data_IF_888671431266
#
_entry.id   IF_888671431266
#
_cell.length_a   1.000
_cell.length_b   1.000
_cell.length_c   1.000
_cell.angle_alpha   90.00
_cell.angle_beta   90.00
_cell.angle_gamma   90.00
#
_symmetry.space_group_name_H-M   'P 1'
#
loop_
_entity.id
_entity.type
_entity.pdbx_description
1 polymer ?
#
# COMPACT_ATOMS: atom_id res chain seq x y z
N UNK A 1 -13.69 38.59 -17.21
CA UNK A 1 -14.91 37.03 -17.63
C UNK A 1 -14.10 36.23 -17.40
N UNK A 2 -13.35 36.07 -18.91
CA UNK A 2 -12.83 34.87 -19.18
C UNK A 2 -11.87 34.28 -18.82
N UNK A 3 -11.13 35.52 -18.01
CA UNK A 3 -9.52 34.53 -17.23
C UNK A 3 -10.51 34.20 -15.80
N UNK A 4 -11.68 34.25 -15.06
CA UNK A 4 -12.18 34.10 -13.67
C UNK A 4 -12.97 32.74 -14.36
N UNK A 5 -13.32 32.64 -15.65
CA UNK A 5 -14.29 30.77 -16.20
C UNK A 5 -13.07 30.32 -16.26
N UNK A 6 -11.69 30.85 -16.79
CA UNK A 6 -10.53 29.84 -16.93
C UNK A 6 -9.84 28.93 -15.80
N UNK A 7 -9.77 30.29 -14.83
CA UNK A 7 -9.32 29.70 -13.63
C UNK A 7 -10.30 28.54 -12.65
N UNK A 8 -11.43 29.08 -12.38
CA UNK A 8 -12.18 28.26 -12.28
C UNK A 8 -12.58 26.94 -12.89
N UNK A 9 -12.80 26.73 -13.82
CA UNK A 9 -12.28 25.22 -14.79
C UNK A 9 -11.14 24.80 -14.10
N UNK A 10 -10.27 25.16 -14.41
CA UNK A 10 -9.16 24.55 -13.68
C UNK A 10 -9.64 24.26 -12.20
N UNK A 11 -9.82 25.08 -11.24
CA UNK A 11 -9.80 24.50 -9.85
C UNK A 11 -10.82 23.29 -9.66
N UNK A 12 -11.82 23.08 -10.60
CA UNK A 12 -12.90 22.49 -10.35
C UNK A 12 -12.41 21.21 -11.08
N UNK A 13 -11.55 21.11 -12.57
CA UNK A 13 -10.96 19.92 -13.01
C UNK A 13 -9.89 19.31 -11.93
N UNK A 14 -9.26 20.10 -11.00
CA UNK A 14 -7.98 19.74 -9.64
C UNK A 14 -9.09 18.75 -8.71
N UNK A 15 -10.36 19.33 -8.10
CA UNK A 15 -10.82 18.88 -6.94
C UNK A 15 -11.38 17.42 -7.51
N UNK A 16 -12.12 17.47 -8.82
CA UNK A 16 -12.91 16.73 -9.71
C UNK A 16 -11.35 14.85 -9.78
N UNK A 17 -10.75 15.64 -10.29
CA UNK A 17 -9.32 14.88 -10.41
C UNK A 17 -8.49 13.72 -8.76
N UNK A 18 -8.61 14.76 -7.84
CA UNK A 18 -8.29 14.28 -6.49
C UNK A 18 -9.97 13.00 -6.30
N UNK A 19 -10.91 13.73 -6.34
CA UNK A 19 -11.98 12.69 -5.74
C UNK A 19 -12.02 11.70 -6.63
N UNK A 20 -11.70 11.72 -8.11
CA UNK A 20 -11.80 10.38 -8.73
C UNK A 20 -10.78 9.46 -8.51
N UNK A 21 -9.08 10.08 -7.99
CA UNK A 21 -8.21 9.58 -7.78
C UNK A 21 -8.21 8.63 -6.37
N UNK A 22 -8.96 9.93 -5.81
CA UNK A 22 -9.09 8.76 -4.08
C UNK A 22 -10.46 7.84 -4.15
N UNK A 23 -11.53 7.89 -4.78
CA UNK A 23 -12.54 6.50 -5.48
C UNK A 23 -11.67 5.42 -5.95
N UNK A 24 -10.51 5.69 -7.14
CA UNK A 24 -10.13 3.96 -7.33
C UNK A 24 -9.05 4.00 -6.26
N UNK A 25 -8.63 4.97 -5.81
CA UNK A 25 -7.65 4.04 -4.61
C UNK A 25 -8.48 3.03 -3.72
N UNK A 26 -9.67 3.75 -3.28
CA UNK A 26 -10.43 2.96 -1.91
C UNK A 26 -11.31 1.97 -2.96
N UNK A 27 -11.39 2.45 -4.32
CA UNK A 27 -11.41 0.81 -5.08
C UNK A 27 -10.87 -0.47 -4.75
N UNK A 28 -9.39 -0.17 -4.99
CA UNK A 28 -8.10 -1.01 -4.79
C UNK A 28 -7.92 -1.72 -3.69
N UNK A 29 -8.78 -0.90 -2.53
CA UNK A 29 -8.42 -1.45 -1.03
C UNK A 29 -10.08 -2.89 -0.92
N UNK A 30 -10.79 -2.08 -1.72
CA UNK A 30 -12.08 -3.15 -1.50
C UNK A 30 -12.32 -4.43 -2.31
N UNK A 31 -11.76 -3.78 -3.85
CA UNK A 31 -11.43 -5.09 -4.55
C UNK A 31 -10.58 -6.41 -3.99
N UNK A 32 -9.46 -5.86 -3.43
CA UNK A 32 -8.22 -6.42 -2.14
C UNK A 32 -9.53 -7.43 -1.65
N UNK A 33 -9.86 -6.51 -0.97
CA UNK A 33 -10.78 -7.34 0.62
C UNK A 33 -11.32 -8.82 0.13
N UNK A 34 -12.05 -8.45 -0.94
CA UNK A 34 -13.11 -8.78 -1.39
C UNK A 34 -13.13 -10.41 -2.46
N UNK A 35 -11.80 -10.24 -2.88
CA UNK A 35 -11.48 -11.23 -3.76
C UNK A 35 -10.52 -12.05 -3.21
N UNK A 36 -9.86 -11.17 -2.49
CA UNK A 36 -8.61 -12.41 -1.61
C UNK A 36 -8.77 -12.39 -0.27
N UNK A 37 -9.53 -11.78 0.67
CA UNK A 37 -9.50 -12.23 2.33
C UNK A 37 -10.49 -12.96 2.36
N UNK A 38 -10.52 -14.15 2.78
CA UNK A 38 -11.45 -14.96 3.16
C UNK A 38 -12.07 -14.78 4.67
N UNK A 39 -13.35 -15.37 5.29
CA UNK A 39 -13.68 -14.68 6.47
C UNK A 39 -12.80 -15.18 7.83
N UNK A 40 -12.06 -16.44 7.41
CA UNK A 40 -11.37 -16.81 8.41
C UNK A 40 -10.03 -15.96 8.41
N UNK A 41 -9.53 -15.17 7.75
CA UNK A 41 -8.26 -14.28 8.43
C UNK A 41 -8.02 -13.95 9.17
N UNK A 42 -6.77 -14.28 9.97
CA UNK A 42 -6.50 -13.12 11.17
C UNK A 42 -5.96 -11.93 11.03
N UNK A 43 -5.81 -11.54 9.62
CA UNK A 43 -4.91 -10.38 9.18
C UNK A 43 -4.68 -10.49 7.62
N UNK A 44 -4.45 -9.20 7.00
CA UNK A 44 -4.52 -9.04 5.57
C UNK A 44 -3.49 -8.15 5.36
N UNK A 45 -2.57 -7.90 4.51
CA UNK A 45 -1.22 -7.54 4.43
C UNK A 45 -1.10 -6.61 2.87
N UNK A 46 -0.99 -5.27 2.97
CA UNK A 46 -0.84 -4.70 1.45
C UNK A 46 0.61 -4.66 1.40
N UNK A 47 1.07 -5.72 0.21
CA UNK A 47 2.34 -5.57 0.63
C UNK A 47 3.66 -5.00 -0.39
N UNK A 48 4.61 -4.14 0.71
CA UNK A 48 5.78 -3.80 0.32
C UNK A 48 6.64 -4.52 -0.31
N UNK A 49 6.90 -3.82 -1.63
CA UNK A 49 7.03 -2.18 -1.93
C UNK A 49 5.83 -1.81 -2.30
N UNK A 50 4.81 -2.57 -2.96
CA UNK A 50 3.79 -2.31 -3.67
C UNK A 50 2.59 -1.54 -3.30
N UNK A 51 2.85 -1.28 -2.28
CA UNK A 51 1.73 -0.83 -1.22
C UNK A 51 2.48 1.41 -1.58
N UNK A 52 3.75 1.34 -1.61
CA UNK A 52 4.18 2.62 -2.03
C UNK A 52 4.45 3.10 -3.36
N UNK A 53 4.38 1.82 -4.36
CA UNK A 53 3.86 2.77 -5.72
C UNK A 53 2.16 3.01 -5.59
N UNK A 54 1.50 2.79 -5.19
CA UNK A 54 0.31 3.51 -4.97
C UNK A 54 0.18 4.69 -5.15
N UNK A 55 1.41 5.53 -4.72
CA UNK A 55 1.14 6.99 -4.46
C UNK A 55 1.42 7.36 -6.63
N UNK A 56 2.66 6.83 -6.68
CA UNK A 56 2.96 6.60 -7.91
C UNK A 56 2.11 6.94 -8.91
N UNK A 57 0.94 5.57 -8.70
CA UNK A 57 -0.09 5.18 -9.37
C UNK A 57 -0.93 6.26 -9.67
N UNK A 58 -1.29 7.01 -7.94
CA UNK A 58 -2.32 7.57 -8.01
C UNK A 58 -2.07 9.11 -8.52
N UNK A 59 -0.66 9.42 -8.31
CA UNK A 59 -0.09 11.13 -9.16
C UNK A 59 -0.61 10.75 -10.68
N UNK A 60 0.21 9.51 -11.34
CA UNK A 60 -0.04 9.57 -12.81
C UNK A 60 -1.35 9.47 -13.28
N UNK A 61 -2.48 8.93 -12.45
CA UNK A 61 -3.62 9.19 -12.46
C UNK A 61 -4.58 10.23 -12.59
N UNK A 62 -4.15 10.63 -11.38
CA UNK A 62 -4.26 11.88 -10.91
C UNK A 62 -4.16 13.36 -12.65
N UNK A 63 -2.77 13.21 -12.98
CA UNK A 63 -2.52 13.85 -14.23
C UNK A 63 -3.19 13.82 -15.48
N UNK A 64 -3.48 12.58 -15.85
CA UNK A 64 -4.36 12.03 -17.02
C UNK A 64 -5.61 12.42 -16.58
N UNK A 65 -6.54 12.33 -15.89
CA UNK A 65 -7.61 12.37 -15.32
C UNK A 65 -7.97 14.02 -15.53
N UNK A 66 -6.91 14.94 -14.99
CA UNK A 66 -6.63 16.25 -14.65
C UNK A 66 -6.53 16.92 -15.84
N UNK A 67 -5.65 16.27 -16.80
CA UNK A 67 -5.76 16.72 -18.03
C UNK A 67 -6.78 16.67 -19.15
N UNK A 68 -7.87 15.47 -18.74
CA UNK A 68 -8.78 15.02 -19.62
C UNK A 68 -10.30 15.76 -19.35
N UNK A 69 -10.46 16.39 -17.77
CA UNK A 69 -11.26 17.21 -17.71
C UNK A 69 -11.19 18.41 -17.58
N UNK A 70 -10.23 18.96 -17.47
CA UNK A 70 -9.87 20.25 -17.27
C UNK A 70 -10.23 21.10 -19.22
N UNK A 71 -9.31 19.91 -20.38
CA UNK A 71 -9.37 20.29 -21.41
C UNK A 71 -11.35 20.09 -21.80
N UNK A 72 -12.33 19.09 -21.51
CA UNK A 72 -13.56 18.90 -21.29
C UNK A 72 -14.01 20.08 -20.71
N UNK A 73 -13.76 20.88 -19.67
CA UNK A 73 -14.72 21.82 -19.03
C UNK A 73 -14.73 22.76 -19.58
N UNK A 74 -13.39 23.42 -19.76
CA UNK A 74 -12.66 24.94 -20.28
C UNK A 74 -13.62 24.53 -21.88
N UNK A 75 -13.45 23.63 -22.69
CA UNK A 75 -14.92 23.56 -23.54
C UNK A 75 -16.06 23.89 -23.05
N UNK A 76 -16.45 23.33 -22.27
CA UNK A 76 -18.05 23.47 -22.11
C UNK A 76 -18.09 25.15 -20.83
N UNK A 77 -16.80 25.25 -20.58
CA UNK A 77 -17.28 26.62 -20.11
C UNK A 77 -16.99 28.31 -21.17
N UNK A 78 -16.95 27.47 -22.34
CA UNK A 78 -17.15 28.81 -23.74
C UNK A 78 -15.42 29.57 -23.31
N UNK A 79 -14.77 28.69 -23.29
CA UNK A 79 -13.26 29.26 -23.16
C UNK A 79 -12.08 28.09 -24.18
N UNK A 80 -12.28 29.38 -24.83
CA UNK A 80 -10.54 28.56 -25.98
C UNK A 80 -9.41 27.95 -25.00
N UNK A 81 -9.60 26.75 -25.38
CA UNK A 81 -7.82 25.62 -25.06
C UNK A 81 -7.48 27.18 -25.32
N UNK A 82 -6.26 27.46 -24.53
CA UNK A 82 -4.90 27.89 -24.82
C UNK A 82 -4.20 26.86 -25.19
N UNK A 83 -4.14 27.09 -26.91
CA UNK A 83 -2.63 25.91 -27.31
C UNK A 83 -1.74 26.60 -28.17
N UNK A 84 -0.64 26.22 -27.60
CA UNK A 84 1.06 26.32 -28.19
C UNK A 84 0.71 25.17 -29.02
N UNK A 85 0.92 25.62 -30.63
CA UNK A 85 0.37 24.82 -31.64
C UNK A 85 1.77 23.84 -32.09
N UNK A 86 2.72 23.58 -30.85
CA UNK A 86 3.95 23.22 -31.19
C UNK A 86 4.62 22.00 -30.48
N UNK A 87 3.54 21.65 -29.62
CA UNK A 87 4.16 20.57 -28.69
C UNK A 87 3.93 18.93 -29.09
N UNK A 88 5.27 17.74 -29.30
CA UNK A 88 5.19 16.67 -29.38
C UNK A 88 3.74 15.73 -29.12
N UNK A 89 3.49 15.82 -28.04
CA UNK A 89 1.94 15.32 -26.94
C UNK A 89 0.88 15.53 -27.81
N UNK A 90 0.97 16.53 -29.19
CA UNK A 90 -0.73 16.87 -29.99
C UNK A 90 -0.45 15.98 -30.89
N UNK A 91 0.54 15.74 -31.81
CA UNK A 91 1.03 14.77 -32.96
C UNK A 91 0.78 13.16 -33.07
N UNK A 92 1.36 12.60 -31.61
CA UNK A 92 1.09 11.43 -31.19
C UNK A 92 0.16 11.12 -29.92
N UNK A 93 -1.25 12.09 -29.86
CA UNK A 93 -1.86 12.22 -28.80
C UNK A 93 -2.88 10.34 -28.58
N UNK A 94 -3.03 10.07 -29.79
CA UNK A 94 -4.05 9.02 -29.48
C UNK A 94 -3.17 7.61 -29.24
N UNK A 95 -1.71 7.73 -29.35
CA UNK A 95 -0.27 6.49 -29.23
C UNK A 95 -0.02 7.10 -27.50
N UNK A 96 -0.22 8.54 -27.22
CA UNK A 96 0.27 8.65 -25.67
C UNK A 96 -0.82 8.90 -24.69
N UNK A 97 -2.50 8.44 -25.13
CA UNK A 97 -3.61 8.04 -24.88
C UNK A 97 -3.65 6.46 -24.06
N UNK A 98 -2.92 5.63 -25.35
CA UNK A 98 -2.99 4.39 -25.42
C UNK A 98 -2.09 3.74 -24.37
N UNK A 99 -0.90 4.60 -24.57
CA UNK A 99 0.14 4.08 -23.43
C UNK A 99 -0.35 4.40 -21.97
N UNK A 100 -0.99 5.52 -21.67
CA UNK A 100 -1.63 5.79 -20.60
C UNK A 100 -2.73 5.17 -20.00
N UNK A 101 -3.22 4.49 -20.29
CA UNK A 101 -4.42 3.48 -20.58
C UNK A 101 -3.49 2.04 -20.10
N UNK A 102 -2.95 1.49 -20.74
CA UNK A 102 -2.43 0.65 -20.44
C UNK A 102 -1.00 0.01 -19.61
N UNK A 103 -0.31 1.38 -19.25
CA UNK A 103 0.29 1.70 -18.24
C UNK A 103 -0.90 1.43 -16.57
N UNK A 104 -1.47 2.09 -17.09
CA UNK A 104 -2.87 2.11 -15.84
C UNK A 104 -3.04 0.86 -15.52
N UNK A 105 -3.77 0.24 -16.53
CA UNK A 105 -4.31 -0.93 -16.40
C UNK A 105 -2.97 -2.27 -15.58
N UNK A 106 -2.00 -1.93 -16.22
CA UNK A 106 -0.64 -2.39 -15.75
C UNK A 106 -0.60 -2.78 -14.38
N UNK A 107 -0.60 -1.44 -13.79
CA UNK A 107 -0.21 -0.88 -12.37
C UNK A 107 -1.20 -1.30 -11.37
N UNK A 108 -2.62 -1.01 -11.99
CA UNK A 108 -3.50 -1.53 -11.54
C UNK A 108 -3.80 -2.79 -11.19
N UNK A 109 -3.79 -3.52 -11.92
CA UNK A 109 -3.30 -4.79 -11.33
C UNK A 109 -2.22 -5.63 -10.99
N UNK A 110 -1.13 -5.16 -10.73
CA UNK A 110 -0.39 -4.82 -10.00
C UNK A 110 -0.64 -4.71 -8.48
N UNK A 111 -0.97 -3.84 -8.32
CA UNK A 111 -1.47 -3.27 -7.27
C UNK A 111 -2.78 -4.32 -6.69
N UNK A 112 -3.79 -4.27 -7.20
CA UNK A 112 -4.97 -5.38 -6.85
C UNK A 112 -4.21 -6.75 -6.16
N UNK A 113 -3.57 -7.42 -7.09
CA UNK A 113 -2.77 -8.35 -6.27
C UNK A 113 -1.38 -8.66 -5.62
N UNK A 114 -1.34 -7.51 -5.34
CA UNK A 114 -0.35 -7.42 -4.01
C UNK A 114 -0.87 -7.19 -2.57
N UNK A 115 -1.23 -8.93 -2.39
CA UNK A 115 -1.87 -8.41 -0.99
C UNK A 115 -1.38 -9.98 -0.24
N UNK A 116 -1.18 -10.18 1.04
CA UNK A 116 -1.10 -11.20 1.97
C UNK A 116 -1.91 -11.49 2.97
N UNK A 117 -2.38 -12.46 3.01
CA UNK A 117 -3.49 -12.98 3.55
C UNK A 117 -2.73 -14.26 4.70
N UNK A 118 -3.28 -13.79 6.12
CA UNK A 118 -2.95 -14.80 7.27
C UNK A 118 -4.23 -15.08 8.01
N UNK A 119 -4.00 -16.25 8.15
CA UNK A 119 -4.91 -17.40 8.74
C UNK A 119 -4.37 -17.85 10.22
N UNK A 120 -5.02 -18.79 10.71
CA UNK A 120 -4.05 -19.31 11.90
C UNK A 120 -2.99 -20.00 11.80
N UNK A 121 -3.12 -21.17 10.38
CA UNK A 121 -2.34 -22.13 10.27
C UNK A 121 -1.47 -21.44 8.95
N UNK A 122 -1.72 -21.15 8.19
CA UNK A 122 -0.99 -20.54 7.20
C UNK A 122 -1.30 -19.01 6.59
N UNK A 123 0.01 -18.81 5.75
CA UNK A 123 -0.09 -17.54 5.06
C UNK A 123 0.09 -18.02 3.45
N UNK A 124 -1.20 -17.22 3.27
CA UNK A 124 -1.31 -17.40 1.42
C UNK A 124 -0.81 -15.48 0.58
N UNK A 125 -0.40 -16.04 0.18
CA UNK A 125 0.57 -15.02 -0.98
C UNK A 125 0.54 -14.93 -2.12
N UNK A 126 -0.19 -13.66 -2.41
CA UNK A 126 -0.69 -13.31 -3.86
C UNK A 126 0.24 -12.34 -4.22
N UNK A 127 0.26 -12.81 -5.39
CA UNK A 127 1.26 -11.53 -6.67
C UNK A 127 0.74 -11.45 -7.71
N UNK A 128 1.20 -10.76 -8.51
CA UNK A 128 1.19 -10.33 -10.28
C UNK A 128 1.67 -11.73 -10.86
N UNK A 129 2.07 -11.95 -10.54
CA UNK A 129 2.84 -13.96 -10.97
C UNK A 129 1.93 -14.87 -10.72
N UNK A 130 1.71 -14.89 -9.46
CA UNK A 130 0.90 -15.85 -8.99
C UNK A 130 -0.40 -15.22 -8.17
N UNK A 131 -1.44 -14.92 -9.25
CA UNK A 131 -2.71 -14.37 -8.38
C UNK A 131 -3.36 -15.39 -8.29
N UNK A 132 -3.04 -16.35 -8.11
CA UNK A 132 -4.46 -17.68 -7.68
C UNK A 132 -3.58 -17.78 -6.19
N UNK A 133 -2.72 -17.34 -5.32
CA UNK A 133 -1.98 -17.20 -4.51
C UNK A 133 -1.20 -18.53 -4.16
N UNK A 134 0.04 -18.31 -3.17
CA UNK A 134 0.80 -19.56 -3.02
C UNK A 134 0.78 -19.52 -1.59
N UNK A 135 0.27 -20.61 -1.10
CA UNK A 135 0.08 -21.34 0.80
C UNK A 135 1.19 -21.98 1.14
N UNK A 136 1.38 -21.09 2.26
CA UNK A 136 2.71 -21.62 2.99
C UNK A 136 2.07 -21.82 4.26
N UNK A 137 2.74 -22.76 5.04
CA UNK A 137 2.58 -23.23 6.64
C UNK A 137 3.56 -22.30 7.63
N UNK A 138 2.98 -22.31 8.36
CA UNK A 138 3.77 -21.77 9.21
C UNK A 138 5.15 -22.29 9.91
N UNK A 139 5.01 -23.77 9.58
CA UNK A 139 6.49 -24.37 9.66
C UNK A 139 7.04 -24.34 8.61
N UNK A 140 6.88 -23.74 7.20
CA UNK A 140 7.83 -23.53 5.83
C UNK A 140 8.44 -22.20 6.27
N UNK A 141 8.41 -21.37 7.45
CA UNK A 141 9.03 -19.84 7.40
C UNK A 141 10.02 -20.05 7.54
N UNK A 142 10.83 -20.15 6.86
CA UNK A 142 12.83 -19.61 6.48
C UNK A 142 13.06 -18.89 8.09
N UNK A 143 12.33 -17.80 8.56
CA UNK A 143 13.19 -17.05 9.58
C UNK A 143 11.61 -15.85 9.50
N UNK A 144 12.39 -15.25 10.88
CA UNK A 144 11.56 -13.74 11.23
C UNK A 144 12.42 -13.06 11.76
N UNK A 145 12.37 -11.64 11.45
CA UNK A 145 13.24 -10.77 11.50
C UNK A 145 12.18 -9.19 12.27
N UNK A 146 12.67 -9.25 13.44
CA UNK A 146 11.76 -8.15 14.45
C UNK A 146 12.64 -7.05 14.64
N UNK A 147 12.02 -5.46 15.38
CA UNK A 147 12.95 -4.61 15.36
C UNK A 147 12.35 -3.58 15.43
N UNK A 148 13.14 -2.53 16.01
CA UNK A 148 12.36 -1.19 16.04
C UNK A 148 13.37 -0.20 15.45
N UNK A 149 12.73 0.87 13.81
CA UNK A 149 13.89 1.52 13.70
C UNK A 149 14.38 2.94 14.21
N UNK A 150 15.45 2.47 14.09
CA UNK A 150 16.28 3.96 15.13
C UNK A 150 16.95 5.11 13.89
N UNK A 151 16.49 5.10 12.94
CA UNK A 151 16.34 6.03 11.79
C UNK A 151 15.37 6.60 11.47
N UNK A 152 14.92 8.07 10.50
CA UNK A 152 13.95 8.32 9.76
C UNK A 152 14.41 8.10 8.42
N UNK A 153 13.72 7.30 7.90
CA UNK A 153 13.99 7.76 6.25
C UNK A 153 12.83 9.15 5.99
N UNK A 154 13.44 9.67 4.91
CA UNK A 154 12.90 11.32 4.77
C UNK A 154 11.91 11.16 3.73
N UNK A 155 11.77 9.98 2.80
CA UNK A 155 10.48 9.59 1.94
C UNK A 155 8.81 9.33 2.71
N UNK A 156 7.69 10.56 2.26
CA UNK A 156 6.63 10.30 2.98
C UNK A 156 6.01 8.89 2.33
N UNK A 157 5.27 8.96 3.86
CA UNK A 157 4.74 6.79 3.97
C UNK A 157 6.42 6.24 3.96
N UNK A 158 7.03 6.53 4.62
CA UNK A 158 8.21 5.14 5.13
C UNK A 158 8.21 5.16 6.65
N UNK A 159 8.87 4.35 7.00
CA UNK A 159 9.44 4.04 8.61
C UNK A 159 9.80 5.30 8.81
N UNK A 160 9.54 5.76 10.24
CA UNK A 160 9.92 6.39 11.33
C UNK A 160 10.89 6.14 12.42
N UNK A 161 11.36 6.98 12.92
CA UNK A 161 12.06 6.67 14.22
C UNK A 161 11.45 6.03 15.08
N UNK A 162 11.45 4.78 15.94
CA UNK A 162 10.65 4.12 16.61
C UNK A 162 9.34 3.46 16.09
N UNK A 163 9.04 3.36 14.81
CA UNK A 163 8.50 2.71 13.72
C UNK A 163 9.00 0.56 14.27
N UNK A 164 7.62 0.10 14.25
CA UNK A 164 8.22 -1.26 14.64
C UNK A 164 8.27 -1.75 13.70
N UNK A 165 9.06 -3.16 13.60
CA UNK A 165 8.64 -3.73 12.13
C UNK A 165 8.90 -5.18 12.51
N UNK A 166 7.68 -6.20 11.67
CA UNK A 166 8.01 -7.69 11.89
C UNK A 166 7.96 -8.46 10.54
N UNK A 167 8.76 -8.77 10.14
CA UNK A 167 9.28 -9.46 8.69
C UNK A 167 9.56 -10.82 8.79
N UNK A 168 8.65 -11.56 7.99
CA UNK A 168 8.39 -12.87 8.15
C UNK A 168 9.14 -13.24 6.52
N UNK A 169 10.15 -14.44 6.16
CA UNK A 169 10.43 -14.87 4.95
C UNK A 169 10.20 -15.98 4.72
N UNK A 170 9.48 -15.86 3.83
CA UNK A 170 9.00 -17.31 3.09
C UNK A 170 10.01 -17.88 2.11
N UNK A 171 9.98 -19.36 1.76
CA UNK A 171 10.60 -20.45 1.36
C UNK A 171 11.03 -20.13 -0.18
N UNK A 172 10.21 -19.00 -0.80
CA UNK A 172 10.29 -18.86 -2.23
C UNK A 172 11.36 -17.31 -2.34
N UNK A 173 11.82 -16.92 -0.76
CA UNK A 173 12.04 -15.41 -0.76
C UNK A 173 11.88 -14.23 -0.58
N UNK A 174 10.35 -14.37 -0.99
CA UNK A 174 9.31 -13.69 -0.50
C UNK A 174 9.68 -13.25 1.29
N UNK A 175 9.38 -11.70 1.09
CA UNK A 175 9.47 -10.61 2.58
C UNK A 175 8.14 -10.68 2.77
N UNK A 176 7.34 -10.57 3.76
CA UNK A 176 6.19 -10.16 3.99
C UNK A 176 6.32 -9.50 5.65
N UNK A 177 6.16 -8.35 5.35
CA UNK A 177 5.96 -7.34 6.52
C UNK A 177 4.42 -7.12 7.12
N UNK A 178 4.56 -7.62 8.46
CA UNK A 178 3.54 -7.96 9.20
C UNK A 178 2.70 -6.23 10.08
N UNK A 179 3.72 -5.21 9.58
CA UNK A 179 3.18 -3.84 9.71
C UNK A 179 2.45 -3.24 8.51
N UNK A 180 2.42 -3.74 7.62
CA UNK A 180 2.47 -2.73 6.24
C UNK A 180 0.13 -3.78 6.41
N UNK A 181 -0.32 -3.24 7.40
CA UNK A 181 -1.46 -3.90 7.69
C UNK A 181 -2.69 -3.22 6.56
N UNK A 182 -3.03 -4.22 6.04
CA UNK A 182 -4.59 -3.63 4.88
C UNK A 182 -5.69 -4.15 6.14
N UNK A 183 -5.88 -4.94 6.75
CA UNK A 183 -6.81 -4.53 7.76
C UNK A 183 -6.91 -6.15 8.87
N UNK A 184 -7.52 -5.92 10.12
CA UNK A 184 -7.59 -7.42 11.19
C UNK A 184 -8.45 -7.84 11.15
N UNK A 185 -9.18 -9.05 11.95
CA UNK A 185 -10.14 -9.69 11.86
C UNK A 185 -10.22 -9.11 13.38
N UNK A 186 -11.64 -8.99 13.54
CA UNK A 186 -12.08 -7.80 14.50
C UNK A 186 -11.10 -6.51 14.90
N UNK A 187 -12.38 -5.52 15.86
CA UNK A 187 -11.25 -4.70 16.09
C UNK A 187 -10.29 -4.30 16.60
N UNK A 188 -9.13 -5.63 16.88
CA UNK A 188 -8.10 -5.33 17.47
C UNK A 188 -7.03 -4.63 17.18
N UNK A 189 -5.87 -4.35 18.02
CA UNK A 189 -5.22 -3.18 16.96
C UNK A 189 -4.09 -4.92 16.71
N UNK A 190 -3.08 -4.04 15.22
CA UNK A 190 -2.75 -5.36 14.46
C UNK A 190 -1.18 -5.91 15.17
N UNK A 191 -0.31 -5.51 16.53
CA UNK A 191 0.27 -5.58 17.47
C UNK A 191 0.06 -6.76 18.30
N UNK A 192 -1.21 -6.80 18.56
CA UNK A 192 -1.82 -8.07 18.96
C UNK A 192 -2.19 -9.02 18.00
N UNK A 193 -2.40 -9.21 17.68
CA UNK A 193 -2.59 -10.20 16.39
C UNK A 193 -1.04 -10.52 15.74
N UNK A 194 -0.33 -9.78 15.94
CA UNK A 194 1.37 -10.24 15.66
C UNK A 194 1.91 -10.82 16.87
N UNK A 195 1.64 -10.20 17.48
CA UNK A 195 1.91 -11.00 19.05
C UNK A 195 1.56 -12.84 19.02
N UNK A 196 -0.35 -12.97 18.93
CA UNK A 196 -0.22 -13.83 18.83
C UNK A 196 0.41 -14.73 17.60
N UNK A 197 0.89 -14.46 16.49
CA UNK A 197 1.45 -15.03 15.03
C UNK A 197 2.88 -15.46 15.62
N UNK A 198 3.05 -14.48 15.95
CA UNK A 198 4.77 -14.85 17.09
C UNK A 198 4.89 -15.67 17.71
N UNK A 199 3.73 -15.78 18.68
CA UNK A 199 4.36 -16.48 20.02
C UNK A 199 4.11 -18.24 18.93
N UNK A 200 3.09 -18.52 17.80
CA UNK A 200 3.11 -20.12 17.28
C UNK A 200 4.16 -20.32 16.26
N UNK A 201 4.83 -19.22 15.87
CA UNK A 201 5.91 -19.52 14.89
C UNK A 201 6.80 -19.71 15.72
N UNK A 202 7.39 -19.22 16.51
CA UNK A 202 8.23 -19.73 17.90
C UNK A 202 7.68 -21.02 18.31
N UNK A 203 6.75 -21.51 18.78
CA UNK A 203 6.27 -22.28 19.31
C UNK A 203 6.59 -23.61 18.09
N UNK A 204 6.75 -23.84 17.18
CA UNK A 204 6.50 -24.46 15.76
C UNK A 204 8.29 -24.46 15.57
N UNK A 205 9.16 -23.68 16.39
CA UNK A 205 10.67 -23.57 16.15
C UNK A 205 11.41 -22.72 15.01
N UNK A 206 10.11 -21.80 14.37
CA UNK A 206 10.39 -20.95 13.33
C UNK A 206 11.79 -19.91 13.91
N UNK A 207 13.08 -20.26 12.86
CA UNK A 207 13.99 -19.40 13.75
C UNK A 207 13.70 -17.79 13.55
N UNK A 208 14.43 -16.98 14.90
CA UNK A 208 13.82 -15.61 14.67
C UNK A 208 14.95 -14.29 15.34
N UNK A 209 15.43 -13.50 14.36
CA UNK A 209 16.49 -12.17 14.54
C UNK A 209 15.19 -11.23 15.29
N UNK A 210 16.08 -11.28 16.41
CA UNK A 210 15.27 -9.61 16.89
C UNK A 210 16.28 -8.75 17.59
N UNK A 211 15.75 -7.68 17.37
CA UNK A 211 16.96 -6.37 18.42
C UNK A 211 15.68 -5.26 19.25
N UNK A 212 16.19 -5.22 20.06
CA UNK A 212 15.96 -4.59 21.45
C UNK A 212 16.66 -2.87 21.13
N UNK A 213 17.64 -3.07 19.87
CA UNK A 213 17.81 -1.86 19.75
C UNK A 213 16.55 -0.77 19.32
N UNK A 214 16.83 0.27 19.71
CA UNK A 214 15.96 1.73 19.76
C UNK A 214 14.32 1.57 20.32
N UNK A 215 14.28 0.76 20.96
CA UNK A 215 12.89 -0.02 21.31
C UNK A 215 12.59 1.39 22.43
N UNK A 216 13.31 2.20 22.81
CA UNK A 216 12.65 3.35 23.67
C UNK A 216 12.09 4.41 23.00
N UNK A 217 12.76 4.53 22.10
CA UNK A 217 11.74 5.58 20.92
C UNK A 217 10.52 5.03 20.38
N UNK A 218 10.14 3.79 20.78
CA UNK A 218 8.33 3.65 20.69
C UNK A 218 7.84 4.24 22.00
N UNK A 219 8.49 4.27 22.90
CA UNK A 219 8.32 5.02 24.50
C UNK A 219 7.59 6.61 23.92
N UNK A 220 7.94 7.46 22.81
CA UNK A 220 7.48 8.47 22.68
C UNK A 220 6.03 9.12 22.09
N UNK A 221 5.76 7.86 21.12
CA UNK A 221 4.21 7.66 20.75
C UNK A 221 3.36 6.97 21.22
N UNK A 222 3.88 5.26 21.70
CA UNK A 222 2.63 4.57 21.70
C UNK A 222 2.35 4.48 23.58
N UNK A 223 1.21 4.44 23.25
CA UNK A 223 0.85 3.84 25.27
C UNK A 223 0.98 2.52 25.43
N UNK A 224 1.89 2.07 26.76
CA UNK A 224 2.35 1.19 27.44
C UNK A 224 2.04 -0.08 26.60
N UNK A 225 0.82 -0.48 26.92
CA UNK A 225 -0.05 -1.57 26.75
C UNK A 225 0.28 -2.01 24.82
N UNK A 226 0.55 -1.35 24.04
CA UNK A 226 1.75 -1.45 22.84
C UNK A 226 2.83 -1.78 23.01
N UNK A 227 3.75 -0.63 23.51
CA UNK A 227 5.23 -0.83 23.58
C UNK A 227 5.28 -2.33 24.74
N UNK A 228 4.16 -2.57 25.48
CA UNK A 228 4.45 -3.76 26.32
C UNK A 228 4.55 -5.09 25.17
N UNK A 229 3.55 -5.06 24.49
CA UNK A 229 3.52 -5.95 23.47
C UNK A 229 4.44 -6.15 22.10
N UNK A 230 5.08 -5.62 21.70
CA UNK A 230 6.38 -4.92 20.74
C UNK A 230 7.74 -5.59 21.94
N UNK A 231 7.65 -5.17 23.09
CA UNK A 231 8.38 -5.87 24.23
C UNK A 231 8.32 -6.93 24.04
N UNK A 232 7.22 -8.21 24.20
CA UNK A 232 6.96 -9.13 24.46
C UNK A 232 6.99 -10.13 23.10
N UNK A 233 7.36 -9.40 21.84
CA UNK A 233 7.52 -9.97 20.58
C UNK A 233 9.16 -10.43 20.54
N UNK A 234 9.57 -9.28 20.70
CA UNK A 234 11.05 -8.95 20.63
C UNK A 234 12.21 -9.71 21.60
N UNK A 235 11.39 -10.19 22.84
CA UNK A 235 11.69 -11.26 23.76
C UNK A 235 11.74 -12.33 23.60
N UNK A 236 10.67 -12.54 22.55
CA UNK A 236 10.10 -13.94 22.36
C UNK A 236 11.13 -14.69 21.58
N UNK A 237 11.64 -15.97 21.68
CA UNK A 237 12.91 -16.43 21.20
C UNK A 237 12.88 -18.09 21.09
#
# INVERSE_FOLDING_TARGET
MRKLLSTLAVLLSLIAAIAVTAGVFIGIVVIQEKLFVPGDHLMWIFKYPFSRFVLIYQLLLMVGVFYVLNKKMKRKLGVTPSHPNHSFLHKNRRLMLSIFIFLNLALFYILISAVTVIKEDEIRNYSYLSPQGEDYRYEDVVKVEAGVYGDRFYLPFTHDQGDFYYVIELPDGSKVDLTEVGGVKGQEDERFVIEDIDRELVDKGVPKDTSLRNFEYTKDHLAKKYTDSIHRILENK
#
